data_IF_894957494492
#
_entry.id   IF_894957494492
#
_cell.length_a   1.000
_cell.length_b   1.000
_cell.length_c   1.000
_cell.angle_alpha   90.00
_cell.angle_beta   90.00
_cell.angle_gamma   90.00
#
_symmetry.space_group_name_H-M   'P 1'
#
loop_
_entity.id
_entity.type
_entity.pdbx_description
1 polymer ?
#
# COMPACT_ATOMS: atom_id res chain seq x y z
N UNK A 1 -2.74 -15.18 -2.81
CA UNK A 1 -2.39 -14.25 -3.21
C UNK A 1 -1.26 -13.81 -2.11
N UNK A 2 -0.75 -12.82 -2.99
CA UNK A 2 1.08 -12.31 -3.04
C UNK A 2 1.46 -11.98 -1.58
N UNK A 3 0.77 -11.33 -0.77
CA UNK A 3 0.65 -10.53 0.48
C UNK A 3 -0.46 -10.43 1.11
N UNK A 4 -0.09 -9.64 2.26
CA UNK A 4 -1.29 -9.15 3.35
C UNK A 4 -1.50 -7.54 2.50
N UNK A 5 -3.06 -8.07 2.05
CA UNK A 5 -3.68 -6.75 1.84
C UNK A 5 -3.78 -5.19 3.21
N UNK A 6 -3.42 -4.29 2.70
CA UNK A 6 -3.76 -2.89 3.26
C UNK A 6 -4.86 -2.56 2.81
N UNK A 7 -5.95 -2.86 3.44
CA UNK A 7 -7.76 -2.18 3.52
C UNK A 7 -7.68 -0.91 3.76
N UNK A 8 -9.18 -0.44 3.74
CA UNK A 8 -9.09 1.19 3.88
C UNK A 8 -9.54 0.84 5.98
N UNK A 9 -9.90 -0.67 6.65
CA UNK A 9 -9.47 -0.76 8.02
C UNK A 9 -8.45 -0.78 8.05
N UNK A 10 -7.18 -0.51 7.75
CA UNK A 10 -5.84 -0.57 8.53
C UNK A 10 -5.36 0.50 8.06
N UNK A 11 -5.77 1.32 6.83
CA UNK A 11 -5.27 2.65 6.69
C UNK A 11 -5.90 3.42 5.62
N UNK A 12 -6.30 4.18 6.02
CA UNK A 12 -7.40 4.87 5.26
C UNK A 12 -6.90 6.93 6.15
N UNK A 13 -6.91 7.75 4.89
CA UNK A 13 -7.21 9.17 5.02
C UNK A 13 -8.09 9.64 4.00
N UNK A 14 -8.56 10.74 5.01
CA UNK A 14 -9.93 11.68 3.79
C UNK A 14 -10.05 12.52 3.65
N UNK A 15 -9.49 13.60 2.91
CA UNK A 15 -10.01 15.03 2.68
C UNK A 15 -11.16 15.42 2.12
N UNK A 16 -11.92 16.28 2.84
CA UNK A 16 -13.17 16.33 2.34
C UNK A 16 -13.49 17.32 1.03
N UNK A 17 -12.81 17.37 0.24
CA UNK A 17 -12.89 18.42 -0.55
C UNK A 17 -11.88 17.86 -2.21
N UNK A 18 -11.10 16.88 -1.92
CA UNK A 18 -10.18 15.82 -2.45
C UNK A 18 -11.07 14.85 -2.87
N UNK A 19 -10.97 14.65 -3.98
CA UNK A 19 -10.85 12.61 -4.66
C UNK A 19 -9.57 11.58 -3.75
N UNK A 20 -10.06 10.56 -3.67
CA UNK A 20 -9.42 9.81 -3.18
C UNK A 20 -7.87 9.61 -3.60
N UNK A 21 -8.01 9.52 -5.16
CA UNK A 21 -6.71 9.55 -5.74
C UNK A 21 -5.89 10.65 -5.62
N UNK A 22 -6.81 11.83 -5.39
CA UNK A 22 -5.60 13.08 -4.60
C UNK A 22 -4.92 12.89 -3.80
N UNK A 23 -5.47 11.68 -2.62
CA UNK A 23 -4.80 11.81 -1.42
C UNK A 23 -3.67 10.86 -1.47
N UNK A 24 -2.85 11.08 -1.06
CA UNK A 24 -1.19 10.06 -1.65
C UNK A 24 -0.45 10.31 -0.58
N UNK A 25 -0.28 8.67 -0.35
CA UNK A 25 0.44 8.22 1.12
C UNK A 25 1.96 8.39 0.62
N UNK A 26 3.51 8.59 0.94
CA UNK A 26 4.36 8.31 0.62
C UNK A 26 4.99 7.59 2.24
N UNK A 27 5.80 6.25 1.47
CA UNK A 27 6.48 5.30 2.70
C UNK A 27 7.85 6.61 2.79
N UNK A 28 7.78 6.61 3.74
CA UNK A 28 9.36 7.38 4.31
C UNK A 28 10.44 6.71 4.57
N UNK A 29 10.17 5.01 5.10
CA UNK A 29 11.08 4.28 5.52
C UNK A 29 10.01 3.17 5.31
N UNK A 30 11.17 2.30 4.04
CA UNK A 30 11.33 0.82 3.95
C UNK A 30 10.44 0.25 5.00
N UNK A 31 9.45 -0.67 5.08
CA UNK A 31 9.04 -1.97 6.09
C UNK A 31 10.65 -2.68 6.12
N UNK A 32 11.01 -2.93 7.28
CA UNK A 32 12.22 -3.75 7.60
C UNK A 32 12.20 -5.00 7.18
N UNK A 33 11.59 -6.21 7.22
CA UNK A 33 11.00 -7.24 6.87
C UNK A 33 10.22 -7.66 6.04
N UNK A 34 10.64 -6.34 4.52
CA UNK A 34 9.23 -6.67 3.47
C UNK A 34 9.44 -5.24 2.62
N UNK A 35 8.39 -5.69 1.96
CA UNK A 35 8.08 -4.48 1.26
C UNK A 35 6.56 -4.25 0.78
N UNK A 36 5.79 -2.64 0.44
CA UNK A 36 4.78 -2.61 0.13
C UNK A 36 4.60 -2.70 -1.83
N UNK A 37 3.51 -3.42 -2.27
CA UNK A 37 3.26 -3.63 -3.76
C UNK A 37 2.08 -2.79 -3.87
N UNK A 38 2.18 -2.77 -5.51
CA UNK A 38 0.71 -2.51 -5.90
C UNK A 38 0.64 -3.38 -7.08
N UNK A 39 -0.55 -4.03 -6.84
CA UNK A 39 -0.74 -5.06 -7.85
C UNK A 39 -1.47 -4.57 -9.36
N UNK A 40 -2.17 -3.44 -9.08
CA UNK A 40 -2.83 -2.96 -10.12
C UNK A 40 -1.72 -2.22 -10.98
N UNK A 41 -0.46 -2.09 -10.61
CA UNK A 41 0.51 -1.53 -11.12
C UNK A 41 1.16 -2.87 -11.95
N UNK A 42 1.06 -3.57 -11.80
CA UNK A 42 2.16 -5.14 -11.95
C UNK A 42 3.14 -5.98 -11.28
N UNK A 43 2.82 -5.56 -9.50
CA UNK A 43 3.03 -5.83 -8.77
C UNK A 43 4.45 -5.48 -8.49
N UNK A 44 5.02 -4.49 -8.59
CA UNK A 44 6.41 -3.62 -8.57
C UNK A 44 6.06 -3.13 -6.98
N UNK A 45 7.20 -3.03 -6.10
CA UNK A 45 6.98 -2.11 -5.00
C UNK A 45 7.33 -0.85 -4.79
N UNK A 46 6.62 -0.42 -4.29
CA UNK A 46 5.86 1.00 -4.48
C UNK A 46 6.05 2.19 -3.40
N UNK A 47 6.73 3.13 -3.12
CA UNK A 47 7.41 4.09 -2.13
C UNK A 47 5.76 5.05 -2.20
N UNK A 48 4.96 5.11 -3.10
CA UNK A 48 4.11 5.85 -3.21
C UNK A 48 2.70 5.28 -3.60
N UNK A 49 1.41 5.63 -2.47
CA UNK A 49 -0.06 5.07 -3.19
C UNK A 49 -0.70 5.86 -3.34
N UNK A 50 -2.23 5.55 -3.92
CA UNK A 50 -3.33 7.18 -3.42
C UNK A 50 -4.31 6.23 -2.21
N UNK A 51 -5.13 6.78 -1.80
CA UNK A 51 -6.17 6.51 -0.85
C UNK A 51 -7.16 4.99 -1.89
N UNK A 52 -7.04 5.88 -3.03
CA UNK A 52 -8.47 5.25 -4.39
C UNK A 52 -7.17 3.61 -4.23
N UNK A 53 -6.12 3.49 -4.45
CA UNK A 53 -5.72 2.18 -4.11
C UNK A 53 -5.64 1.33 -3.46
N UNK A 54 -6.02 1.73 -2.01
CA UNK A 54 -6.26 1.30 -0.65
C UNK A 54 -8.01 1.06 -0.51
N UNK A 55 -8.46 1.75 -1.48
CA UNK A 55 -9.72 1.64 -1.62
C UNK A 55 -10.48 0.29 -2.74
N UNK A 56 -9.33 0.09 -3.70
CA UNK A 56 -9.31 -0.70 -4.90
C UNK A 56 -8.84 -1.92 -4.60
N UNK A 57 -7.82 -1.78 -2.98
CA UNK A 57 -7.39 -3.71 -2.42
C UNK A 57 -6.20 -3.59 -3.81
N UNK A 58 -5.49 -2.49 -4.08
CA UNK A 58 -4.23 -3.09 -4.74
C UNK A 58 -3.28 -3.16 -4.28
N UNK A 59 -2.98 -2.38 -2.67
CA UNK A 59 -1.56 -2.68 -2.04
C UNK A 59 -1.53 -3.64 -0.89
N UNK A 60 -0.73 -4.01 -1.10
CA UNK A 60 -0.33 -5.15 -0.37
C UNK A 60 1.09 -5.14 0.43
N UNK A 61 1.32 -5.29 1.52
CA UNK A 61 2.47 -5.77 2.27
C UNK A 61 2.92 -7.52 1.73
N UNK A 62 4.20 -7.54 1.62
CA UNK A 62 4.64 -8.50 1.22
C UNK A 62 5.94 -8.58 2.20
N UNK A 63 5.99 -9.91 2.42
CA UNK A 63 7.06 -10.61 3.47
C UNK A 63 8.29 -10.97 3.12
N UNK A 64 9.47 -10.37 2.87
CA UNK A 64 10.61 -11.30 2.53
C UNK A 64 10.57 -12.59 3.15
N UNK A 65 11.01 -13.47 2.22
CA UNK A 65 10.72 -15.34 2.27
C UNK A 65 11.70 -15.52 3.17
N UNK A 66 12.97 -14.96 3.57
CA UNK A 66 14.28 -14.83 3.93
C UNK A 66 14.44 -14.01 5.45
N UNK A 67 13.11 -14.09 6.21
CA UNK A 67 13.14 -13.00 7.24
C UNK A 67 11.89 -13.41 8.06
N UNK A 68 11.95 -14.15 9.00
CA UNK A 68 10.98 -14.56 10.22
C UNK A 68 11.21 -13.14 10.85
N UNK A 69 9.90 -12.05 10.78
CA UNK A 69 9.48 -11.39 11.30
C UNK A 69 9.49 -11.42 12.84
#
# INVERSE_FOLDING_TARGET
LLGFPISPKVLRAEDRDSKPASVVFHITTQPKHGYVVNLGRGNNSVVTFSQADIDDLHICYVLRNDENA
#
